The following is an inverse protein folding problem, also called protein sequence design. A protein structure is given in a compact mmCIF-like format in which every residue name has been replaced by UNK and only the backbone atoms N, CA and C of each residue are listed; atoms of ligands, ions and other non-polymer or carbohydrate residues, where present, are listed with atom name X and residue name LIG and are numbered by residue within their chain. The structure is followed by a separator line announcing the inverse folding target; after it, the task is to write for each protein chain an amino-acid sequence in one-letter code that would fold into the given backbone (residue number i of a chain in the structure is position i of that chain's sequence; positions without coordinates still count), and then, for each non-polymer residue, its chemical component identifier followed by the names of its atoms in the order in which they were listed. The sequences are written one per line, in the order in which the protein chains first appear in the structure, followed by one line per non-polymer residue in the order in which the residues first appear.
data_IF_562808735321
#
_entry.id   IF_562808735321
#
_cell.length_a   1.000
_cell.length_b   1.000
_cell.length_c   1.000
_cell.angle_alpha   90.00
_cell.angle_beta   90.00
_cell.angle_gamma   90.00
#
_symmetry.space_group_name_H-M   'P 1'
#
loop_
_entity.id
_entity.type
_entity.pdbx_description
1 polymer ?
#
# COMPACT_ATOMS: atom_id res chain seq x y z
N UNK A 1 5.09 -8.25 -13.65
CA UNK A 1 6.10 -8.35 -12.76
C UNK A 1 6.99 -9.22 -12.37
N UNK A 2 8.11 -8.90 -12.28
CA UNK A 2 9.24 -10.46 -12.07
C UNK A 2 9.35 -10.60 -11.07
N UNK A 3 8.81 -11.40 -9.82
CA UNK A 3 9.50 -11.74 -8.90
C UNK A 3 10.57 -12.63 -8.90
N UNK A 4 11.70 -11.39 -7.83
CA UNK A 4 12.60 -12.43 -7.83
C UNK A 4 12.79 -14.02 -7.38
N UNK A 5 13.58 -14.49 -7.85
CA UNK A 5 13.60 -16.32 -7.56
C UNK A 5 14.43 -15.87 -6.34
N UNK A 6 14.92 -15.91 -4.99
CA UNK A 6 15.71 -16.72 -3.91
C UNK A 6 15.53 -16.04 -2.47
N UNK A 7 14.07 -16.33 -1.77
CA UNK A 7 14.02 -15.97 -0.42
C UNK A 7 14.25 -17.57 -0.03
N UNK A 8 15.36 -18.24 0.79
CA UNK A 8 15.59 -18.67 1.41
C UNK A 8 14.79 -19.07 2.56
N UNK A 9 13.83 -20.36 2.61
CA UNK A 9 13.03 -20.81 3.36
C UNK A 9 13.40 -20.91 5.08
N UNK A 10 14.69 -21.46 5.01
CA UNK A 10 14.71 -21.88 6.02
C UNK A 10 14.94 -21.07 7.70
N UNK A 11 14.74 -19.44 7.21
CA UNK A 11 14.79 -18.14 8.21
C UNK A 11 13.44 -17.67 8.46
N UNK A 12 12.96 -18.52 8.54
CA UNK A 12 11.65 -18.44 8.91
C UNK A 12 10.68 -19.11 10.10
N UNK A 13 11.73 -18.85 11.48
CA UNK A 13 11.04 -19.47 12.16
C UNK A 13 10.69 -18.27 13.76
N UNK A 14 9.45 -17.60 13.21
CA UNK A 14 8.62 -16.97 14.07
C UNK A 14 7.22 -17.58 14.52
N UNK A 15 6.59 -19.14 15.12
CA UNK A 15 5.52 -19.10 15.51
C UNK A 15 4.04 -18.01 15.09
N UNK A 16 3.36 -18.56 13.30
CA UNK A 16 2.65 -18.11 13.54
C UNK A 16 2.41 -19.16 12.35
N UNK A 17 1.35 -20.04 12.26
CA UNK A 17 0.33 -20.33 11.08
C UNK A 17 0.00 -19.60 10.78
N UNK A 18 0.47 -18.84 9.07
CA UNK A 18 0.41 -18.22 8.18
C UNK A 18 -0.62 -19.45 7.29
N UNK A 19 -1.47 -18.86 7.18
CA UNK A 19 -2.12 -19.88 5.70
C UNK A 19 -1.14 -19.22 4.74
N UNK A 20 -0.33 -20.36 4.24
CA UNK A 20 0.17 -20.12 3.11
C UNK A 20 -0.69 -20.40 1.99
N UNK A 21 -0.77 -19.37 1.26
CA UNK A 21 -1.39 -19.45 0.06
C UNK A 21 -0.75 -20.22 -1.24
N UNK A 22 -1.44 -21.36 -1.79
CA UNK A 22 -0.73 -21.66 -2.46
C UNK A 22 -0.58 -21.20 -3.93
N UNK A 23 -0.11 -21.47 -4.68
CA UNK A 23 0.75 -20.59 -6.04
C UNK A 23 -0.72 -20.16 -6.82
N UNK A 24 -1.46 -21.09 -7.16
CA UNK A 24 -3.26 -20.87 -7.68
C UNK A 24 -3.75 -20.25 -6.92
N UNK A 25 -3.75 -19.83 -5.58
CA UNK A 25 -4.45 -19.00 -5.03
C UNK A 25 -3.73 -17.44 -5.07
N UNK A 26 -2.82 -17.59 -5.21
CA UNK A 26 -1.59 -16.39 -5.59
C UNK A 26 -2.01 -15.31 -6.79
N UNK A 27 -1.87 -16.51 -8.11
CA UNK A 27 -2.27 -16.22 -9.09
C UNK A 27 -3.83 -15.60 -9.29
N UNK A 28 -4.80 -16.45 -8.54
CA UNK A 28 -5.88 -16.26 -8.53
C UNK A 28 -6.38 -14.50 -7.80
N UNK A 29 -5.60 -14.83 -6.62
CA UNK A 29 -5.46 -12.91 -6.31
C UNK A 29 -5.27 -12.18 -7.18
N UNK A 30 -3.84 -12.13 -7.29
CA UNK A 30 -3.22 -10.99 -7.97
C UNK A 30 -4.15 -11.10 -9.63
N UNK A 31 -4.88 -12.08 -10.31
CA UNK A 31 -5.48 -11.98 -11.51
C UNK A 31 -7.08 -11.05 -10.63
N UNK A 32 -7.63 -11.15 -9.86
CA UNK A 32 -8.83 -10.66 -9.28
C UNK A 32 -8.78 -9.10 -9.41
N UNK A 33 -7.40 -8.38 -9.16
CA UNK A 33 -7.19 -7.05 -9.35
C UNK A 33 -6.44 -6.46 -10.54
N UNK A 34 -6.21 -7.52 -11.33
CA UNK A 34 -5.68 -7.24 -12.87
C UNK A 34 -6.02 -5.94 -13.52
N UNK A 35 -6.32 -5.21 -14.25
CA UNK A 35 -6.95 -3.90 -14.67
C UNK A 35 -7.98 -3.41 -13.85
N UNK A 36 -7.62 -3.21 -12.55
CA UNK A 36 -8.16 -1.87 -12.03
C UNK A 36 -7.16 -0.79 -12.30
N UNK A 37 -7.84 -0.03 -12.88
CA UNK A 37 -6.98 1.51 -13.16
C UNK A 37 -8.15 2.42 -13.34
N UNK A 38 -8.06 3.16 -12.40
CA UNK A 38 -9.19 4.54 -12.14
C UNK A 38 -8.28 5.67 -12.44
N UNK A 39 -7.13 5.69 -12.98
CA UNK A 39 -6.68 7.28 -12.74
C UNK A 39 -7.38 8.21 -13.74
N UNK A 40 -7.91 7.87 -15.06
CA UNK A 40 -8.97 8.82 -15.08
C UNK A 40 -10.10 9.89 -14.91
N UNK A 41 -10.60 8.55 -13.98
CA UNK A 41 -11.41 9.28 -12.95
C UNK A 41 -11.29 10.03 -11.93
N UNK A 42 -10.31 9.61 -10.85
CA UNK A 42 -9.37 10.87 -10.46
C UNK A 42 -10.01 11.93 -10.18
N UNK A 43 -9.79 12.96 -11.26
CA UNK A 43 -9.67 14.28 -11.37
C UNK A 43 -11.54 14.89 -11.37
N UNK A 44 -12.66 13.64 -11.26
CA UNK A 44 -13.45 14.16 -11.04
C UNK A 44 -13.97 14.27 -9.68
N UNK A 45 -13.07 13.37 -8.54
CA UNK A 45 -13.44 13.39 -7.18
C UNK A 45 -13.28 14.19 -6.63
N UNK A 46 -13.90 15.29 -6.34
CA UNK A 46 -13.94 16.41 -5.58
C UNK A 46 -14.22 16.11 -4.15
N UNK A 47 -13.83 15.32 -3.33
CA UNK A 47 -13.71 14.43 -1.96
C UNK A 47 -12.23 14.65 -1.26
N UNK A 48 -11.66 15.43 0.08
CA UNK A 48 -10.96 15.03 0.89
C UNK A 48 -9.79 13.79 1.01
N UNK A 49 -9.14 13.72 0.24
CA UNK A 49 -8.06 12.70 0.50
C UNK A 49 -7.26 12.47 1.13
N UNK A 50 -6.99 11.76 2.09
CA UNK A 50 -5.65 10.94 2.43
C UNK A 50 -4.78 10.84 1.66
N UNK A 51 -3.85 10.15 1.32
CA UNK A 51 -3.25 9.09 0.28
C UNK A 51 -1.68 8.79 1.56
N UNK A 52 -1.94 7.61 1.79
CA UNK A 52 -0.27 6.88 2.64
C UNK A 52 0.33 6.19 1.94
N UNK A 53 1.51 6.46 2.30
CA UNK A 53 2.54 5.38 1.69
C UNK A 53 3.99 5.10 2.37
N UNK A 54 4.44 3.88 2.37
CA UNK A 54 5.42 3.63 3.29
C UNK A 54 7.06 3.94 2.29
N UNK A 55 7.96 4.84 2.69
CA UNK A 55 9.09 4.86 2.18
C UNK A 55 9.82 3.57 1.45
N UNK A 56 9.75 2.23 1.88
CA UNK A 56 10.39 1.55 1.60
C UNK A 56 9.21 0.08 0.58
N UNK A 57 8.16 0.62 0.28
CA UNK A 57 7.10 -0.06 0.12
C UNK A 57 7.48 -0.27 -1.91
N UNK A 58 7.67 -1.53 -2.35
CA UNK A 58 8.58 -2.02 -3.45
C UNK A 58 7.44 -2.70 -4.27
N UNK A 59 6.10 -3.14 -3.53
CA UNK A 59 5.09 -3.50 -3.86
C UNK A 59 4.12 -2.23 -4.94
N UNK A 60 4.26 -1.05 -4.03
CA UNK A 60 3.40 0.37 -4.33
C UNK A 60 4.42 1.49 -3.55
N UNK A 61 5.24 1.92 -4.46
CA UNK A 61 6.61 3.17 -4.32
C UNK A 61 5.78 3.92 -4.23
N UNK A 62 5.95 4.86 -3.01
CA UNK A 62 5.86 6.76 -3.06
C UNK A 62 5.39 7.18 -4.05
N UNK A 63 5.99 7.20 -5.00
CA UNK A 63 6.33 7.72 -6.37
C UNK A 63 4.89 7.67 -7.43
N UNK A 64 4.43 5.81 -6.88
CA UNK A 64 2.63 6.25 -7.59
C UNK A 64 1.95 6.71 -6.68
N UNK A 65 1.97 6.67 -5.43
CA UNK A 65 1.22 7.08 -4.22
C UNK A 65 1.00 9.07 -4.67
N UNK A 66 2.39 9.65 -5.15
CA UNK A 66 2.83 11.01 -5.17
C UNK A 66 2.15 11.14 -6.94
N UNK A 67 2.41 10.50 -7.97
CA UNK A 67 1.28 10.60 -8.81
C UNK A 67 -0.47 10.44 -8.99
N UNK A 68 -0.66 9.69 -8.06
CA UNK A 68 -2.22 9.57 -7.60
C UNK A 68 -2.76 10.38 -7.07
N UNK A 69 -1.90 11.34 -5.98
CA UNK A 69 -2.36 12.23 -5.29
C UNK A 69 -2.14 13.70 -6.25
N UNK A 70 -1.56 14.00 -7.13
CA UNK A 70 -1.39 14.55 -7.91
C UNK A 70 -3.02 14.67 -9.06
N UNK A 71 -2.92 13.50 -9.21
CA UNK A 71 -4.66 13.29 -10.02
C UNK A 71 -5.81 13.61 -9.30
N UNK A 72 -5.72 14.06 -8.42
CA UNK A 72 -6.85 14.38 -7.17
C UNK A 72 -6.99 15.42 -6.97
N UNK A 73 -8.19 16.56 -7.13
CA UNK A 73 -8.21 17.40 -6.57
C UNK A 73 -7.61 18.27 -5.11
N UNK A 74 -8.66 17.52 -4.08
CA UNK A 74 -8.17 17.53 -2.86
C UNK A 74 -7.32 16.32 -2.50
N UNK A 75 -6.33 16.20 -2.37
CA UNK A 75 -5.62 15.25 -1.64
C UNK A 75 -4.42 15.92 -0.79
N UNK A 76 -4.02 15.31 -0.04
CA UNK A 76 -2.51 14.98 0.77
C UNK A 76 -2.34 13.41 0.63
N UNK A 77 -0.99 13.65 0.56
CA UNK A 77 -0.18 12.52 0.97
C UNK A 77 1.10 12.61 1.77
N UNK A 78 0.94 11.44 2.47
CA UNK A 78 1.97 11.30 3.69
C UNK A 78 2.98 10.42 3.58
N UNK A 79 3.97 9.99 3.05
CA UNK A 79 4.77 9.02 3.24
C UNK A 79 5.45 8.72 4.55
N UNK A 80 5.67 7.47 4.80
CA UNK A 80 5.89 6.82 6.10
C UNK A 80 7.57 6.42 6.32
N UNK A 81 8.51 7.30 6.38
CA UNK A 81 9.79 7.50 6.21
C UNK A 81 10.26 5.68 7.38
N UNK A 82 9.75 5.42 7.96
CA UNK A 82 9.98 3.92 8.47
C UNK A 82 9.49 2.67 8.30
N UNK A 83 8.38 2.99 7.23
CA UNK A 83 7.79 2.05 7.16
C UNK A 83 7.99 1.43 5.36
N UNK A 84 7.29 0.14 5.41
CA UNK A 84 7.25 -0.28 3.72
C UNK A 84 5.91 -0.57 3.34
N UNK A 85 5.15 -1.96 3.32
CA UNK A 85 3.74 -2.18 2.59
C UNK A 85 2.82 -2.06 3.35
N UNK A 86 2.85 -1.80 4.74
CA UNK A 86 2.21 -2.01 6.08
C UNK A 86 2.70 -0.95 6.92
N UNK A 87 2.19 0.46 6.60
CA UNK A 87 2.97 1.55 7.67
C UNK A 87 1.82 1.16 8.94
N UNK A 88 0.30 0.61 8.58
CA UNK A 88 -0.18 0.39 9.69
C UNK A 88 -0.06 -0.72 11.16
N UNK A 89 0.81 -1.06 10.33
CA UNK A 89 1.58 -2.45 11.71
C UNK A 89 2.81 -1.89 11.77
N UNK A 90 3.73 -1.11 11.00
CA UNK A 90 5.10 -0.40 11.03
C UNK A 90 5.13 0.30 11.71
N UNK A 91 4.05 1.67 11.64
CA UNK A 91 4.42 2.66 12.64
C UNK A 91 2.98 2.78 12.80
N UNK A 92 2.35 2.34 13.92
CA UNK A 92 0.95 2.46 13.99
C UNK A 92 0.13 3.47 15.04
N UNK A 93 1.70 4.33 15.81
CA UNK A 93 0.94 5.64 16.44
C UNK A 93 0.51 6.36 15.43
N UNK A 94 2.23 6.52 14.44
CA UNK A 94 1.73 7.58 13.66
C UNK A 94 0.91 7.47 12.40
N UNK A 95 0.49 6.29 11.96
CA UNK A 95 -0.66 5.56 11.05
C UNK A 95 -2.23 6.55 11.61
N UNK A 96 -2.32 5.96 13.14
CA UNK A 96 -3.75 6.06 14.06
C UNK A 96 -3.42 8.00 13.84
N UNK A 97 -2.28 8.63 13.99
CA UNK A 97 -2.57 10.11 14.45
C UNK A 97 -2.81 10.87 13.19
N UNK A 98 -2.15 10.38 11.80
CA UNK A 98 -2.19 11.05 10.55
C UNK A 98 -3.94 10.61 10.22
N UNK A 99 -4.41 9.72 10.37
CA UNK A 99 -5.77 9.43 9.87
C UNK A 99 -6.06 10.46 10.97
N UNK A 100 -6.59 10.89 12.71
CA UNK A 100 -7.15 11.26 13.26
C UNK A 100 -6.63 12.63 12.68
N UNK A 101 -5.87 13.40 12.63
CA UNK A 101 -5.84 14.81 12.03
C UNK A 101 -6.53 14.91 10.65
N UNK A 102 -6.40 13.89 9.89
CA UNK A 102 -7.08 14.24 8.53
C UNK A 102 -8.94 14.15 8.71
N UNK A 103 -9.08 13.24 9.75
CA UNK A 103 -10.71 13.06 10.28
C UNK A 103 -11.14 14.53 11.14
N UNK A 104 -10.04 15.18 11.33
CA UNK A 104 -10.70 16.40 12.19
C UNK A 104 -10.68 17.87 11.74
N UNK A 105 -10.16 17.66 10.30
CA UNK A 105 -10.29 19.25 9.01
C UNK A 105 -11.69 18.78 8.64
#
# INVERSE_FOLDING_TARGET
MNFARGTDASKLDVTHRQLAMTAEQIEAANNAVLGFDFCAELPALDIPTLLISGRHDILNPPAEGERIAGLLPSAQIEVFEHSGHLPSLEEPQHYVASIRTFLAE
#
